data_IF_456571400246
#
_entry.id   IF_456571400246
#
_cell.length_a   1.000
_cell.length_b   1.000
_cell.length_c   1.000
_cell.angle_alpha   90.00
_cell.angle_beta   90.00
_cell.angle_gamma   90.00
#
_symmetry.space_group_name_H-M   'P 1'
#
loop_
_entity.id
_entity.type
_entity.pdbx_description
1 polymer ?
#
# COMPACT_ATOMS: atom_id res chain seq x y z
N UNK A 1 14.96 0.01 9.59
CA UNK A 1 14.88 -0.68 8.48
C UNK A 1 13.78 -0.86 7.56
N UNK A 2 13.74 -0.84 6.51
CA UNK A 2 12.24 -1.10 5.74
C UNK A 2 12.30 -2.37 5.25
N UNK A 3 10.69 -2.83 5.89
CA UNK A 3 10.54 -4.09 5.53
C UNK A 3 10.07 -4.39 4.06
N UNK A 4 10.17 -3.15 3.08
CA UNK A 4 10.10 -3.42 1.54
C UNK A 4 11.00 -3.56 0.79
N UNK A 5 12.19 -2.66 1.29
CA UNK A 5 12.97 -1.85 0.56
C UNK A 5 12.57 -0.73 -0.75
N UNK A 6 12.92 0.03 -1.49
CA UNK A 6 12.16 0.36 -2.45
C UNK A 6 11.14 -1.16 -3.70
N UNK A 7 10.00 -0.07 -4.09
CA UNK A 7 8.75 -0.80 -4.56
C UNK A 7 8.77 -0.11 -5.63
N UNK A 8 8.14 -0.98 -6.71
CA UNK A 8 7.91 -0.66 -8.46
C UNK A 8 6.35 -0.83 -8.40
N UNK A 9 5.35 0.02 -8.28
CA UNK A 9 3.83 -0.22 -8.38
C UNK A 9 3.77 0.07 -9.73
N UNK A 10 2.36 -0.82 -10.32
CA UNK A 10 1.40 -0.49 -11.20
C UNK A 10 0.22 -1.03 -10.88
N UNK A 11 -0.78 -0.78 -11.97
CA UNK A 11 -2.29 -1.29 -11.70
C UNK A 11 -2.64 -2.30 -11.59
N UNK A 12 -1.55 -3.37 -11.88
CA UNK A 12 -1.40 -4.95 -12.28
C UNK A 12 -0.32 -5.61 -10.87
N UNK A 13 0.30 -4.84 -10.39
CA UNK A 13 0.97 -5.40 -9.49
C UNK A 13 1.76 -4.59 -8.82
N UNK A 14 2.39 -4.90 -7.37
CA UNK A 14 3.77 -4.10 -6.71
C UNK A 14 4.69 -5.26 -6.40
N UNK A 15 5.70 -4.88 -7.12
CA UNK A 15 7.19 -5.55 -7.06
C UNK A 15 7.94 -4.60 -5.55
N UNK A 16 8.48 -5.65 -5.06
CA UNK A 16 9.36 -5.72 -3.79
C UNK A 16 11.08 -5.47 -4.49
N UNK A 17 11.57 -4.74 -3.50
CA UNK A 17 13.19 -4.60 -3.85
C UNK A 17 13.77 -6.05 -4.06
N UNK A 18 12.79 -6.89 -3.35
CA UNK A 18 14.03 -8.43 -3.29
C UNK A 18 13.34 -9.72 -4.65
N UNK A 19 12.98 -8.63 -5.54
CA UNK A 19 11.97 -9.28 -6.89
C UNK A 19 10.80 -9.90 -6.60
N UNK A 20 10.17 -10.22 -5.22
CA UNK A 20 9.16 -11.00 -5.56
C UNK A 20 7.93 -9.97 -5.53
N UNK A 21 6.51 -10.51 -5.62
CA UNK A 21 5.33 -9.51 -6.07
C UNK A 21 4.82 -9.96 -5.59
N UNK A 22 3.20 -8.76 -5.64
CA UNK A 22 1.92 -9.62 -4.92
C UNK A 22 1.24 -8.60 -6.84
N UNK A 23 0.27 -9.45 -7.13
CA UNK A 23 -0.74 -9.39 -8.22
C UNK A 23 -1.57 -8.01 -7.55
N UNK A 24 -2.23 -7.06 -8.25
CA UNK A 24 -3.61 -6.31 -7.90
C UNK A 24 -4.56 -6.18 -9.11
N UNK A 25 -5.89 -6.63 -8.63
CA UNK A 25 -6.87 -6.31 -8.95
C UNK A 25 -7.41 -4.43 -8.77
N UNK A 26 -7.75 -3.95 -9.48
CA UNK A 26 -8.17 -2.46 -9.64
C UNK A 26 -9.72 -2.39 -9.36
N UNK A 27 -10.16 -2.29 -8.15
CA UNK A 27 -11.35 -2.05 -7.45
C UNK A 27 -11.84 -0.64 -7.99
N UNK A 28 -11.52 0.32 -7.40
CA UNK A 28 -11.78 1.69 -7.39
C UNK A 28 -10.52 2.49 -8.14
N UNK A 29 -10.28 2.95 -8.65
CA UNK A 29 -9.37 4.17 -9.40
C UNK A 29 -9.58 5.39 -8.11
N UNK A 30 -10.65 6.29 -7.68
CA UNK A 30 -11.32 7.11 -7.26
C UNK A 30 -11.86 7.03 -6.11
N UNK A 31 -11.50 5.90 -4.82
CA UNK A 31 -12.18 5.71 -3.79
C UNK A 31 -12.27 6.78 -2.98
N UNK A 32 -13.37 6.98 -2.87
CA UNK A 32 -13.81 8.50 -1.94
C UNK A 32 -13.38 7.15 -0.09
N UNK A 33 -12.74 8.67 0.65
CA UNK A 33 -12.26 8.34 2.00
C UNK A 33 -11.47 9.05 2.60
N UNK A 34 -11.23 8.88 4.14
CA UNK A 34 -10.41 9.25 5.12
C UNK A 34 -9.41 8.82 4.49
N UNK A 35 -8.16 9.29 3.68
CA UNK A 35 -6.85 8.68 3.09
C UNK A 35 -5.73 9.01 3.87
N UNK A 36 -4.52 8.95 3.27
CA UNK A 36 -3.15 9.54 3.90
C UNK A 36 -2.81 9.36 5.28
N UNK A 37 -1.76 9.57 5.61
CA UNK A 37 -1.10 9.61 7.02
C UNK A 37 -2.39 10.31 7.94
N UNK A 38 -2.43 11.09 7.53
CA UNK A 38 -3.92 12.59 8.59
C UNK A 38 -5.06 12.14 8.67
N UNK A 39 -5.63 11.36 7.55
CA UNK A 39 -7.28 10.92 6.77
C UNK A 39 -8.03 12.04 6.28
N UNK A 40 -6.80 12.83 5.89
CA UNK A 40 -7.28 13.86 5.57
C UNK A 40 -7.52 14.26 3.33
N UNK A 41 -6.67 12.82 3.08
CA UNK A 41 -6.76 12.76 1.74
C UNK A 41 -8.40 12.03 1.45
N UNK A 42 -8.63 12.71 0.47
CA UNK A 42 -10.40 12.68 -0.10
C UNK A 42 -10.12 11.37 -0.97
N UNK A 43 -9.29 10.82 -1.65
CA UNK A 43 -9.28 9.67 -2.27
C UNK A 43 -8.12 8.97 -2.13
N UNK A 44 -8.32 7.87 -2.74
CA UNK A 44 -7.24 6.64 -3.08
C UNK A 44 -7.33 5.77 -4.24
N UNK A 45 -6.74 5.16 -4.93
CA UNK A 45 -6.92 3.70 -5.50
C UNK A 45 -6.59 2.99 -4.89
N UNK A 46 -7.80 2.08 -4.63
CA UNK A 46 -8.01 0.60 -4.06
C UNK A 46 -8.23 -0.67 -4.77
N UNK A 47 -7.88 -1.56 -4.38
CA UNK A 47 -6.87 -2.83 -5.10
C UNK A 47 -7.21 -4.01 -4.05
N UNK A 48 -7.80 -4.91 -4.35
CA UNK A 48 -7.64 -6.25 -4.16
C UNK A 48 -6.57 -6.88 -4.56
N UNK A 49 -5.68 -7.58 -3.53
CA UNK A 49 -4.70 -8.42 -3.56
C UNK A 49 -4.95 -9.66 -3.88
N UNK A 50 -3.86 -10.07 -4.67
CA UNK A 50 -4.02 -11.40 -5.46
C UNK A 50 -3.02 -12.58 -5.24
N UNK A 51 -3.12 -13.46 -4.21
CA UNK A 51 -1.59 -14.24 -3.75
C UNK A 51 -0.81 -12.94 -2.28
N UNK A 52 0.41 -13.77 -2.38
CA UNK A 52 1.14 -13.33 -0.95
C UNK A 52 2.43 -13.17 -1.71
N UNK A 53 3.25 -11.93 -1.25
CA UNK A 53 4.73 -11.69 -1.80
C UNK A 53 5.73 -13.21 -0.55
N UNK A 54 4.99 -13.93 0.35
CA UNK A 54 5.96 -14.23 1.35
C UNK A 54 6.69 -13.34 1.66
N UNK A 55 7.56 -14.21 2.44
CA UNK A 55 9.17 -13.43 3.26
C UNK A 55 9.65 -12.29 2.38
N UNK A 56 9.34 -11.02 2.53
CA UNK A 56 10.40 -10.05 2.32
C UNK A 56 11.68 -9.88 2.92
N UNK A 57 12.26 -8.83 3.06
CA UNK A 57 13.67 -8.55 3.53
C UNK A 57 13.65 -8.77 5.02
N UNK A 58 14.76 -9.80 4.92
CA UNK A 58 14.52 -10.10 6.78
C UNK A 58 13.68 -11.20 7.33
N UNK A 59 12.83 -11.67 6.34
CA UNK A 59 12.10 -12.85 6.63
C UNK A 59 10.65 -12.26 7.34
N UNK A 60 10.86 -10.19 6.90
CA UNK A 60 9.38 -10.28 7.42
C UNK A 60 8.59 -9.90 6.51
N UNK A 61 6.99 -10.11 6.58
CA UNK A 61 6.18 -10.10 6.08
C UNK A 61 4.87 -8.66 5.95
N UNK A 62 4.02 -8.36 4.78
CA UNK A 62 3.70 -6.88 5.25
C UNK A 62 3.08 -6.92 6.12
N UNK A 63 1.63 -8.02 6.48
CA UNK A 63 0.80 -7.60 7.82
C UNK A 63 1.46 -8.87 8.95
N UNK A 64 2.31 -9.19 9.23
CA UNK A 64 3.21 -10.57 9.76
C UNK A 64 2.30 -11.76 9.30
N UNK A 65 1.54 -12.14 10.24
CA UNK A 65 1.07 -14.04 9.70
C UNK A 65 -0.44 -13.42 9.17
N UNK A 66 -0.96 -12.71 8.56
CA UNK A 66 -2.26 -12.21 8.05
C UNK A 66 -2.40 -11.73 6.97
N UNK A 67 -3.09 -12.80 5.77
CA UNK A 67 -3.05 -12.65 4.45
C UNK A 67 -3.65 -11.14 4.20
N UNK A 68 -2.82 -10.46 3.43
CA UNK A 68 -3.25 -9.31 2.43
C UNK A 68 -4.44 -9.03 2.02
N UNK A 69 -5.31 -8.50 2.17
CA UNK A 69 -6.71 -8.86 1.15
C UNK A 69 -6.96 -7.49 0.36
N UNK A 70 -6.85 -6.26 0.92
CA UNK A 70 -6.74 -4.84 -0.17
C UNK A 70 -5.43 -4.12 0.03
N UNK A 71 -5.48 -3.57 -0.49
CA UNK A 71 -4.56 -1.98 -0.85
C UNK A 71 -4.89 -1.08 -1.14
N UNK A 72 -5.15 -0.22 -0.23
CA UNK A 72 -4.55 1.12 -0.52
C UNK A 72 -3.54 1.85 -1.18
N UNK A 73 -3.68 2.90 -2.03
CA UNK A 73 -2.96 3.68 -2.69
C UNK A 73 -2.81 4.88 -3.05
N UNK A 74 -2.26 6.35 -2.24
CA UNK A 74 -2.78 7.66 -2.66
C UNK A 74 -1.51 8.62 -3.19
N UNK A 75 -1.28 9.55 -3.95
CA UNK A 75 -0.55 10.47 -3.64
C UNK A 75 -0.33 11.62 -2.15
N UNK A 76 0.23 11.55 -1.52
CA UNK A 76 0.83 12.43 -0.64
C UNK A 76 2.08 13.65 -0.61
N UNK A 77 1.26 14.67 -1.10
CA UNK A 77 2.67 16.19 -1.28
C UNK A 77 2.52 16.65 0.43
N UNK A 78 4.03 16.61 0.69
CA UNK A 78 4.41 17.43 1.44
C UNK A 78 4.84 18.75 1.53
N UNK A 79 5.18 19.57 1.93
CA UNK A 79 6.27 21.20 1.61
C UNK A 79 7.15 20.46 1.17
N UNK A 80 7.71 19.82 0.93
CA UNK A 80 9.40 19.44 0.60
C UNK A 80 9.68 18.34 -0.04
N UNK A 81 8.54 17.05 -0.26
CA UNK A 81 8.13 15.83 -0.89
C UNK A 81 7.01 15.49 -1.28
N UNK A 82 7.43 14.55 -2.54
CA UNK A 82 6.18 13.80 -2.95
C UNK A 82 6.42 12.47 -2.57
N UNK A 83 5.56 12.22 -1.70
CA UNK A 83 5.42 10.83 -0.78
C UNK A 83 4.17 9.72 -1.96
N UNK A 84 4.26 8.65 -1.63
CA UNK A 84 3.29 7.47 -2.38
C UNK A 84 3.14 7.19 -0.64
N UNK A 85 1.65 6.88 -0.77
CA UNK A 85 1.34 6.41 0.57
C UNK A 85 0.76 5.03 0.05
N UNK A 86 1.04 4.08 1.10
CA UNK A 86 0.38 2.81 1.09
C UNK A 86 -0.51 2.04 2.05
N UNK A 87 -1.79 1.37 2.68
CA UNK A 87 -2.03 1.21 3.33
C UNK A 87 -2.61 0.13 2.82
N UNK A 88 -1.93 -1.64 3.72
CA UNK A 88 -1.98 -2.75 3.32
C UNK A 88 -3.48 -3.30 4.64
N UNK A 89 -4.23 -3.96 4.30
CA UNK A 89 -5.39 -4.21 5.37
C UNK A 89 -5.48 -6.10 4.51
N UNK A 90 -6.16 -6.19 5.64
CA UNK A 90 -7.19 -7.44 5.93
C UNK A 90 -8.50 -7.63 6.33
N UNK A 91 -8.97 -8.71 5.97
CA UNK A 91 -10.50 -8.94 6.06
C UNK A 91 -11.18 -9.15 4.49
N UNK A 92 -12.99 -8.92 5.03
CA UNK A 92 -13.73 -9.72 3.59
C UNK A 92 -14.00 -8.18 2.57
N UNK A 93 -14.16 -6.77 3.78
CA UNK A 93 -14.71 -5.94 3.12
C UNK A 93 -13.41 -4.89 1.95
N UNK A 94 -13.65 -4.33 1.19
CA UNK A 94 -13.21 -3.25 0.73
C UNK A 94 -12.85 -2.10 1.46
N UNK A 95 -12.04 -1.68 1.92
CA UNK A 95 -11.71 -0.20 2.58
C UNK A 95 -12.03 1.24 2.74
N UNK A 96 -12.75 1.63 3.11
CA UNK A 96 -13.09 3.29 3.03
C UNK A 96 -12.17 4.04 3.59
N UNK A 97 -11.13 3.96 4.20
CA UNK A 97 -10.21 4.89 4.55
C UNK A 97 -8.50 4.32 5.48
N UNK A 98 -8.31 5.24 5.83
CA UNK A 98 -6.79 4.44 6.91
C UNK A 98 -7.48 4.25 8.06
N UNK A 99 -8.53 4.66 8.74
CA UNK A 99 -9.20 4.41 10.07
C UNK A 99 -10.28 2.79 10.06
N UNK A 100 -9.96 2.16 8.71
CA UNK A 100 -10.70 1.00 8.77
C UNK A 100 -9.84 0.17 9.31
N UNK A 101 -11.05 -0.96 10.05
CA UNK A 101 -10.78 -2.06 11.40
C UNK A 101 -9.55 -2.98 10.75
N UNK A 102 -9.49 -3.30 9.33
CA UNK A 102 -8.88 -4.22 8.89
C UNK A 102 -7.25 -3.46 8.46
N UNK A 103 -6.82 -2.54 8.76
CA UNK A 103 -5.48 -2.00 8.07
C UNK A 103 -4.48 -2.69 9.13
N UNK A 104 -3.69 -3.06 8.40
CA UNK A 104 -2.21 -3.98 9.06
C UNK A 104 -1.02 -3.47 8.91
N UNK A 105 -0.96 -2.61 8.03
CA UNK A 105 0.54 -2.03 7.63
C UNK A 105 0.20 -0.42 6.86
N UNK A 106 0.93 0.57 7.18
CA UNK A 106 1.18 1.33 6.13
C UNK A 106 2.41 2.01 5.89
N UNK A 107 3.11 2.66 4.69
CA UNK A 107 4.05 2.40 4.22
C UNK A 107 4.14 4.05 3.77
N UNK A 108 4.91 4.52 3.44
CA UNK A 108 5.37 6.00 2.94
C UNK A 108 6.63 5.31 1.96
N UNK A 109 6.41 5.93 0.54
CA UNK A 109 7.57 6.02 -0.55
C UNK A 109 8.09 7.11 -0.88
N UNK A 110 9.51 8.10 -0.69
CA UNK A 110 9.51 9.02 -1.43
C UNK A 110 10.07 8.63 -2.95
N UNK A 111 8.53 9.46 -3.61
CA UNK A 111 8.62 9.76 -5.13
C UNK A 111 9.81 10.47 -5.59
N UNK A 112 10.71 11.24 -5.20
CA UNK A 112 11.23 12.12 -5.72
C UNK A 112 12.54 11.32 -5.86
N UNK A 113 13.04 10.95 -7.27
CA UNK A 113 14.09 10.78 -7.08
C UNK A 113 15.86 11.10 -6.46
N UNK A 114 16.12 9.94 -6.03
CA UNK A 114 17.60 10.05 -5.77
C UNK A 114 18.44 10.35 -7.36
N UNK A 115 18.33 11.82 -7.40
CA UNK A 115 19.80 12.01 -7.83
C UNK A 115 20.86 11.59 -7.76
#
# INVERSE_FOLDING_TARGET
MAITGPVILSTTKMVFETGKFINLEMLDSQAAGGWGASGDLPVAQVFRVLGSAGPLRRGNTLCGDQPVTYMAAWNENTSEFKLLGIAMFTGLDAPTGVAAQGICATYFFSMDALN
#
